data_IF_164717644114
#
_entry.id   IF_164717644114
#
_cell.length_a   1.000
_cell.length_b   1.000
_cell.length_c   1.000
_cell.angle_alpha   90.00
_cell.angle_beta   90.00
_cell.angle_gamma   90.00
#
_symmetry.space_group_name_H-M   'P 1'
#
loop_
_entity.id
_entity.type
_entity.pdbx_description
1 polymer ?
#
# COMPACT_ATOMS: atom_id res chain seq x y z
N UNK A 1 -12.07 0.39 7.30
CA UNK A 1 -11.77 -1.39 6.28
C UNK A 1 -13.17 -1.99 6.12
N UNK A 2 -12.90 -2.43 4.55
CA UNK A 2 -13.84 -2.62 3.90
C UNK A 2 -14.10 -3.74 4.50
N UNK A 3 -15.61 -4.73 4.63
CA UNK A 3 -16.08 -5.87 5.00
C UNK A 3 -15.40 -6.91 4.20
N UNK A 4 -15.00 -7.37 3.40
CA UNK A 4 -14.02 -8.15 2.62
C UNK A 4 -12.93 -8.10 3.51
N UNK A 5 -12.19 -7.07 3.16
CA UNK A 5 -10.41 -7.12 3.82
C UNK A 5 -10.77 -7.43 5.50
N UNK A 6 -12.07 -7.16 6.26
CA UNK A 6 -12.04 -7.67 7.57
C UNK A 6 -12.23 -9.01 7.43
N UNK A 7 -13.26 -9.66 6.83
CA UNK A 7 -12.68 -11.18 6.67
C UNK A 7 -11.31 -11.96 5.98
N UNK A 8 -10.65 -11.15 5.46
CA UNK A 8 -9.36 -11.83 4.96
C UNK A 8 -8.58 -11.69 6.54
N UNK A 9 -8.60 -10.62 7.11
CA UNK A 9 -7.90 -10.36 8.06
C UNK A 9 -8.39 -12.21 9.36
N UNK A 10 -9.59 -12.06 9.29
CA UNK A 10 -9.95 -12.98 9.92
C UNK A 10 -9.39 -14.41 9.62
N UNK A 11 -9.75 -14.31 8.30
CA UNK A 11 -9.40 -16.12 7.30
C UNK A 11 -7.80 -15.91 7.95
N UNK A 12 -7.22 -14.72 7.55
CA UNK A 12 -5.57 -14.84 8.00
C UNK A 12 -5.50 -14.91 9.49
N UNK A 13 -5.96 -14.37 10.47
CA UNK A 13 -5.64 -14.97 12.08
C UNK A 13 -6.12 -16.78 12.23
N UNK A 14 -7.29 -17.09 11.58
CA UNK A 14 -7.64 -18.62 12.07
C UNK A 14 -6.41 -19.29 11.27
N UNK A 15 -5.79 -18.90 10.03
CA UNK A 15 -5.10 -19.69 9.21
C UNK A 15 -3.68 -19.59 10.15
N UNK A 16 -3.12 -18.17 10.70
CA UNK A 16 -1.83 -18.61 11.43
C UNK A 16 -2.03 -19.53 13.15
N UNK A 17 -3.39 -19.40 13.56
CA UNK A 17 -3.51 -20.34 14.67
C UNK A 17 -3.79 -21.45 14.22
N UNK A 18 -4.23 -21.74 13.56
CA UNK A 18 -3.93 -23.48 12.69
C UNK A 18 -2.26 -24.18 12.61
N UNK A 19 -1.42 -22.91 12.55
CA UNK A 19 -0.35 -23.40 12.30
C UNK A 19 0.66 -24.10 13.15
N UNK A 20 1.52 -25.33 13.44
CA UNK A 20 2.62 -25.29 14.37
C UNK A 20 2.97 -24.61 15.05
N UNK A 21 3.22 -24.68 16.82
CA UNK A 21 3.50 -23.61 17.61
C UNK A 21 5.12 -22.94 16.93
N UNK A 22 5.66 -23.87 16.83
CA UNK A 22 6.86 -23.42 16.02
C UNK A 22 7.19 -22.35 14.84
N UNK A 23 6.25 -22.56 13.93
CA UNK A 23 5.93 -22.31 12.73
C UNK A 23 5.58 -20.66 13.54
N UNK A 24 4.23 -20.45 14.10
CA UNK A 24 3.74 -19.36 14.60
C UNK A 24 4.79 -18.37 15.33
N UNK A 25 5.66 -19.22 15.95
CA UNK A 25 6.97 -17.75 17.08
C UNK A 25 8.17 -17.60 15.65
N UNK A 26 8.29 -18.38 15.05
CA UNK A 26 8.83 -18.08 13.57
C UNK A 26 8.43 -16.90 12.86
N UNK A 27 7.49 -16.70 12.23
CA UNK A 27 6.67 -15.52 12.03
C UNK A 27 6.79 -14.56 13.11
N UNK A 28 6.01 -14.66 13.95
CA UNK A 28 6.44 -13.84 14.86
C UNK A 28 7.58 -13.07 15.45
N UNK A 29 8.92 -14.12 15.34
CA UNK A 29 9.85 -13.01 15.68
C UNK A 29 10.38 -12.64 13.88
N UNK A 30 9.90 -12.88 12.65
CA UNK A 30 10.36 -12.54 11.40
C UNK A 30 9.66 -10.87 11.64
N UNK A 31 8.48 -10.65 11.80
CA UNK A 31 7.80 -9.56 12.24
C UNK A 31 8.03 -8.91 13.50
N UNK A 32 8.38 -9.18 14.22
CA UNK A 32 9.12 -8.58 15.13
C UNK A 32 10.50 -7.94 14.71
N UNK A 33 11.45 -8.63 14.23
CA UNK A 33 12.51 -8.16 13.42
C UNK A 33 12.43 -6.99 11.84
N UNK A 34 11.43 -6.99 11.88
CA UNK A 34 11.37 -5.46 10.50
C UNK A 34 11.33 -4.68 11.15
N UNK A 35 11.30 -3.48 10.46
CA UNK A 35 11.98 -1.84 11.33
C UNK A 35 10.02 -1.09 11.07
N UNK A 36 10.13 -0.35 12.26
CA UNK A 36 9.54 0.10 12.70
C UNK A 36 8.66 0.68 11.27
N UNK A 37 9.48 1.45 10.59
CA UNK A 37 8.35 1.58 9.64
C UNK A 37 7.49 1.19 8.52
N UNK A 38 8.34 -0.28 8.64
CA UNK A 38 7.79 -1.68 7.86
C UNK A 38 6.47 -2.05 8.39
N UNK A 39 6.91 -2.30 9.70
CA UNK A 39 5.80 -2.21 10.71
C UNK A 39 4.16 -1.98 10.95
N UNK A 40 4.77 -0.58 11.19
CA UNK A 40 3.67 0.48 10.85
C UNK A 40 2.91 0.78 9.49
N UNK A 41 3.45 0.16 8.23
CA UNK A 41 2.97 -0.31 7.23
C UNK A 41 1.67 -1.44 7.29
N UNK A 42 2.12 -2.10 8.19
CA UNK A 42 1.05 -3.68 8.12
C UNK A 42 -0.21 -2.86 8.59
N UNK A 43 -0.27 -1.72 9.13
CA UNK A 43 -1.52 -1.34 10.07
C UNK A 43 -2.31 -0.63 9.01
N UNK A 44 -2.26 -0.39 7.63
CA UNK A 44 -2.69 0.40 6.23
C UNK A 44 -3.73 -1.09 6.13
N UNK A 45 -3.77 -2.06 6.75
CA UNK A 45 -4.04 -3.28 6.53
C UNK A 45 -3.49 -3.80 4.83
N UNK A 46 -4.50 -5.39 4.36
CA UNK A 46 -4.24 -6.24 3.83
C UNK A 46 -3.54 -5.90 2.10
N UNK A 47 -4.38 -4.70 1.77
CA UNK A 47 -3.85 -4.09 0.70
C UNK A 47 -3.24 -3.31 0.42
N UNK A 48 -3.00 -2.93 1.25
CA UNK A 48 -1.31 -1.39 1.24
C UNK A 48 -0.21 -2.30 2.02
N UNK A 49 -0.54 -2.37 3.15
CA UNK A 49 0.32 -3.34 4.21
C UNK A 49 1.62 -4.23 3.39
N UNK A 50 1.74 -4.43 2.82
CA UNK A 50 2.31 -5.41 2.19
C UNK A 50 3.22 -4.79 0.90
N UNK A 51 2.73 -3.73 0.48
CA UNK A 51 3.37 -2.97 -0.58
C UNK A 51 3.69 -1.54 -0.29
N UNK A 52 3.43 -1.55 1.53
CA UNK A 52 3.81 -0.08 2.02
C UNK A 52 5.72 0.41 1.93
N UNK A 53 6.40 -0.46 1.94
CA UNK A 53 7.73 -0.20 1.69
C UNK A 53 8.06 0.45 0.41
N UNK A 54 7.36 -0.36 -0.78
CA UNK A 54 7.54 0.24 -2.24
C UNK A 54 6.61 1.93 -2.55
N UNK A 55 5.23 1.91 -1.76
CA UNK A 55 4.51 3.22 -2.28
C UNK A 55 5.24 4.02 -0.53
N UNK A 56 6.06 3.96 -0.05
CA UNK A 56 6.14 5.19 1.04
C UNK A 56 7.20 6.70 0.54
N UNK A 57 7.58 6.03 -0.86
CA UNK A 57 8.44 7.21 -1.35
C UNK A 57 7.19 8.34 -1.83
N UNK A 58 5.98 8.39 -1.98
CA UNK A 58 5.09 8.99 -2.33
C UNK A 58 4.46 9.97 -0.93
N UNK A 59 4.74 9.58 -0.01
CA UNK A 59 4.06 9.97 1.20
C UNK A 59 4.91 11.12 1.85
N UNK A 60 6.42 11.35 1.39
CA UNK A 60 7.24 12.08 1.37
C UNK A 60 6.67 13.63 1.49
N UNK A 61 6.87 14.51 2.69
CA UNK A 61 5.78 15.82 2.92
C UNK A 61 4.63 16.08 2.19
N UNK A 62 3.94 15.10 2.95
CA UNK A 62 2.46 15.28 2.47
C UNK A 62 1.81 14.98 4.11
N UNK A 63 0.50 16.35 3.93
CA UNK A 63 -0.32 16.43 5.02
C UNK A 63 -0.92 15.68 5.12
N UNK A 64 -1.63 15.64 6.54
CA UNK A 64 -2.94 14.62 7.03
C UNK A 64 -3.93 14.67 5.75
N UNK A 65 -4.55 15.55 5.52
CA UNK A 65 -5.35 15.59 4.66
C UNK A 65 -5.06 14.82 2.83
N UNK A 66 -4.42 15.31 2.61
CA UNK A 66 -3.21 14.83 1.38
C UNK A 66 -3.31 13.35 1.44
N UNK A 67 -2.29 12.85 3.03
CA UNK A 67 -2.45 11.46 3.23
C UNK A 67 -3.52 10.14 3.31
N UNK A 68 -4.49 10.76 3.79
CA UNK A 68 -5.87 9.88 3.45
C UNK A 68 -6.21 10.08 2.03
N UNK A 69 -6.31 11.17 1.38
CA UNK A 69 -6.96 11.19 -0.26
C UNK A 69 -5.96 10.03 -0.71
N UNK A 70 -4.87 10.25 -0.44
CA UNK A 70 -3.57 9.18 -1.70
C UNK A 70 -4.25 7.73 -0.67
N UNK A 71 -3.79 7.72 0.51
CA UNK A 71 -4.41 6.12 0.92
C UNK A 71 -5.96 5.07 0.66
N UNK A 72 -6.65 6.52 0.37
CA UNK A 72 -8.08 6.01 -0.25
C UNK A 72 -8.01 5.74 -1.61
N UNK A 73 -6.91 6.68 -2.65
CA UNK A 73 -7.20 6.52 -4.12
C UNK A 73 -6.05 5.06 -4.40
N UNK A 74 -4.74 5.20 -3.35
CA UNK A 74 -3.93 3.85 -3.46
C UNK A 74 -4.63 2.89 -3.08
N UNK A 75 -6.18 2.26 -2.45
CA UNK A 75 -6.66 1.34 -1.95
C UNK A 75 -7.52 1.03 -3.12
N UNK A 76 -8.21 1.58 -3.29
CA UNK A 76 -9.10 2.05 -5.31
C UNK A 76 -8.42 1.10 -6.70
N UNK A 77 -7.05 1.04 -6.11
CA UNK A 77 -6.04 0.61 -7.07
C UNK A 77 -6.18 -1.00 -7.29
N UNK A 78 -5.86 -1.50 -8.14
CA UNK A 78 -5.34 -3.30 -8.43
C UNK A 78 -4.03 -3.38 -7.90
N UNK A 79 -3.49 -3.81 -7.45
CA UNK A 79 -1.71 -4.65 -7.33
C UNK A 79 -1.40 -4.07 -8.22
N UNK A 80 -1.35 -4.28 -9.83
CA UNK A 80 -0.24 -4.49 -10.98
C UNK A 80 -0.50 -2.70 -10.77
N UNK A 81 -1.17 -2.01 -10.46
CA UNK A 81 -1.13 -0.30 -10.88
C UNK A 81 -0.41 0.31 -9.57
N UNK A 82 -0.53 -0.49 -8.70
CA UNK A 82 0.16 0.38 -7.04
C UNK A 82 1.19 0.21 -7.37
N UNK A 83 1.82 -1.53 -7.81
CA UNK A 83 3.39 -1.77 -8.14
C UNK A 83 4.29 -0.50 -9.23
N UNK A 84 3.13 -0.12 -10.18
CA UNK A 84 3.86 0.58 -11.01
C UNK A 84 3.70 1.96 -10.28
N UNK A 85 3.00 2.34 -10.20
CA UNK A 85 2.83 3.52 -9.25
C UNK A 85 4.22 3.84 -8.31
N UNK A 86 4.59 2.88 -7.75
CA UNK A 86 5.77 2.46 -6.62
C UNK A 86 7.07 2.59 -7.40
N UNK A 87 7.11 1.94 -8.34
CA UNK A 87 7.94 1.81 -9.70
C UNK A 87 8.53 3.61 -9.96
N UNK A 88 7.52 4.28 -10.44
CA UNK A 88 7.38 5.42 -10.74
C UNK A 88 7.88 6.73 -9.47
N UNK A 89 7.15 6.56 -8.49
CA UNK A 89 7.79 6.72 -7.01
C UNK A 89 9.01 7.01 -7.08
N UNK A 90 9.79 5.98 -7.12
CA UNK A 90 11.26 5.64 -6.65
C UNK A 90 12.17 6.07 -7.77
N UNK A 91 11.53 6.16 -9.30
CA UNK A 91 12.34 7.06 -10.07
C UNK A 91 12.20 8.33 -10.39
N UNK A 92 11.29 8.77 -9.44
CA UNK A 92 10.99 10.26 -9.05
C UNK A 92 11.41 11.38 -8.32
N UNK A 93 12.50 12.50 -8.68
CA UNK A 93 13.14 13.10 -7.56
C UNK A 93 11.38 13.98 -6.60
N UNK A 94 12.33 13.64 -5.06
CA UNK A 94 11.46 14.20 -4.23
C UNK A 94 10.68 15.28 -4.55
N UNK A 95 11.08 16.02 -5.29
CA UNK A 95 10.26 17.35 -5.15
C UNK A 95 9.30 17.47 -6.55
N UNK A 96 9.41 16.27 -7.08
CA UNK A 96 8.49 16.24 -8.61
C UNK A 96 7.73 14.90 -8.05
N UNK A 97 7.55 14.35 -6.54
CA UNK A 97 6.08 13.17 -6.12
C UNK A 97 5.14 13.89 -6.10
N UNK A 98 5.33 15.02 -5.04
CA UNK A 98 4.26 16.35 -5.59
C UNK A 98 3.77 16.13 -6.78
N UNK A 99 3.79 16.16 -8.04
CA UNK A 99 3.12 16.48 -9.27
C UNK A 99 2.48 15.30 -9.25
N UNK A 100 3.38 13.98 -9.15
CA UNK A 100 2.37 12.49 -9.10
C UNK A 100 1.78 12.60 -8.47
N UNK A 101 1.43 12.62 -7.18
CA UNK A 101 0.33 12.78 -6.58
C UNK A 101 -0.97 13.70 -6.66
N UNK A 102 -0.77 14.64 -7.31
CA UNK A 102 -1.98 15.62 -7.63
C UNK A 102 -2.32 15.05 -8.94
N UNK A 103 -1.68 14.63 -10.02
CA UNK A 103 -2.15 13.63 -11.28
C UNK A 103 -3.06 12.64 -10.74
N UNK A 104 -2.87 12.04 -10.04
CA UNK A 104 -3.59 10.45 -9.62
C UNK A 104 -4.78 10.95 -8.67
N UNK A 105 -4.56 12.00 -7.87
CA UNK A 105 -6.03 12.64 -7.52
C UNK A 105 -6.68 12.99 -8.15
N UNK A 106 -6.48 13.65 -9.40
CA UNK A 106 -7.15 14.43 -10.10
C UNK A 106 -8.11 13.64 -10.82
N UNK A 107 -7.81 12.07 -11.30
CA UNK A 107 -8.60 11.41 -11.94
C UNK A 107 -9.68 10.93 -10.68
N UNK A 108 -10.82 10.87 -11.82
CA UNK A 108 -12.08 10.59 -11.18
C UNK A 108 -11.83 8.71 -10.87
N UNK A 109 -11.81 8.19 -9.68
CA UNK A 109 -11.94 7.23 -8.78
C UNK A 109 -11.61 5.84 -9.95
N UNK A 110 -12.69 5.91 -10.54
CA UNK A 110 -13.21 4.95 -11.36
C UNK A 110 -12.49 4.84 -12.97
N UNK A 111 -11.64 5.88 -13.13
CA UNK A 111 -10.90 5.81 -14.11
C UNK A 111 -9.39 5.57 -13.87
N UNK A 112 -9.56 5.61 -12.55
CA UNK A 112 -7.61 5.90 -11.93
C UNK A 112 -6.58 4.30 -12.85
N UNK A 113 -7.12 3.58 -12.78
CA UNK A 113 -6.29 2.54 -12.76
C UNK A 113 -6.43 1.85 -14.71
N UNK A 114 -7.52 2.53 -15.40
CA UNK A 114 -7.19 2.74 -16.35
C UNK A 114 -6.22 3.57 -17.35
N UNK A 115 -6.29 4.77 -16.74
CA UNK A 115 -5.58 5.94 -16.46
C UNK A 115 -4.05 5.84 -16.47
N UNK A 116 -3.85 4.46 -15.35
CA UNK A 116 -1.85 4.51 -14.76
C UNK A 116 -2.49 2.86 -15.96
N UNK A 117 -2.57 2.68 -16.37
CA UNK A 117 -2.40 1.53 -17.45
C UNK A 117 -1.95 1.82 -19.06
N UNK A 118 -2.70 3.37 -19.21
CA UNK A 118 -3.21 4.00 -20.07
C UNK A 118 -1.03 4.87 -20.30
N UNK A 119 -0.98 5.10 -19.09
CA UNK A 119 0.42 5.87 -18.64
C UNK A 119 1.53 4.80 -18.92
N UNK A 120 1.32 3.42 -18.63
CA UNK A 120 2.53 2.55 -18.57
C UNK A 120 2.96 2.52 -19.96
N UNK A 121 2.62 2.56 -21.54
CA UNK A 121 2.34 2.47 -22.47
C UNK A 121 3.31 3.57 -23.00
N UNK A 122 3.72 5.02 -22.16
CA UNK A 122 3.94 6.01 -23.24
C UNK A 122 5.97 6.29 -22.08
#
# INVERSE_FOLDING_TARGET
MDPVEQRRVREAASAFQALPPARQVELRAQFAALDAMERRGWLLGPALGADWVALQPLFGFVGADEREALLAALRGLGPEARAQRARRAHRTPPQARAALRRELLAQPPERRAAWLEAAAQR
#
